data_IF_799782556599
#
_entry.id   IF_799782556599
#
_cell.length_a   1.000
_cell.length_b   1.000
_cell.length_c   1.000
_cell.angle_alpha   90.00
_cell.angle_beta   90.00
_cell.angle_gamma   90.00
#
_symmetry.space_group_name_H-M   'P 1'
#
loop_
_entity.id
_entity.type
_entity.pdbx_description
1 polymer ?
#
# COMPACT_ATOMS: atom_id res chain seq x y z
N UNK A 1 -11.31 6.41 -11.15
CA UNK A 1 -10.79 5.34 -9.41
C UNK A 1 -8.89 6.31 -9.59
N UNK A 2 -8.44 5.95 -8.31
CA UNK A 2 -7.08 6.21 -8.15
C UNK A 2 -6.49 4.99 -7.26
N UNK A 3 -4.57 5.77 -7.73
CA UNK A 3 -4.06 4.45 -7.07
C UNK A 3 -3.18 4.72 -5.76
N UNK A 4 -3.09 4.38 -4.81
CA UNK A 4 -1.97 4.70 -3.90
C UNK A 4 -0.99 3.35 -3.93
N UNK A 5 0.29 3.89 -3.65
CA UNK A 5 1.27 2.97 -3.55
C UNK A 5 2.15 2.70 -2.27
N UNK A 6 2.49 1.98 -1.72
CA UNK A 6 3.00 1.59 -0.64
C UNK A 6 4.45 0.92 -0.87
N UNK A 7 5.54 0.59 -0.55
CA UNK A 7 6.58 -0.12 -0.59
C UNK A 7 7.44 -0.02 0.59
N UNK A 8 8.15 -1.35 0.87
CA UNK A 8 9.36 -1.02 2.06
C UNK A 8 9.86 -2.70 1.99
N UNK A 9 10.86 -2.48 2.66
CA UNK A 9 11.87 -4.12 3.03
C UNK A 9 10.66 -5.26 3.66
N UNK A 10 10.59 -6.30 3.22
CA UNK A 10 10.27 -7.69 3.80
C UNK A 10 11.11 -7.55 5.33
N UNK A 11 12.24 -7.24 5.36
CA UNK A 11 12.43 -7.26 7.04
C UNK A 11 12.22 -6.18 7.66
N UNK A 12 11.16 -5.48 7.07
CA UNK A 12 10.39 -4.16 7.72
C UNK A 12 9.24 -4.32 7.62
N UNK A 13 8.19 -5.35 7.32
CA UNK A 13 6.82 -5.39 7.26
C UNK A 13 6.22 -4.14 8.36
N UNK A 14 6.69 -4.55 9.47
CA UNK A 14 5.55 -3.51 10.55
C UNK A 14 5.38 -2.17 10.32
N UNK A 15 6.08 -1.97 9.50
CA UNK A 15 6.34 -0.47 9.21
C UNK A 15 5.29 -0.27 7.85
N UNK A 16 5.62 -1.24 7.17
CA UNK A 16 5.02 -0.91 5.87
C UNK A 16 3.26 -1.32 6.35
N UNK A 17 3.06 -1.85 7.12
CA UNK A 17 1.66 -2.35 7.97
C UNK A 17 1.31 -1.21 8.77
N UNK A 18 1.98 -0.32 9.32
CA UNK A 18 1.92 0.76 9.88
C UNK A 18 1.34 2.20 9.13
N UNK A 19 1.94 2.14 7.87
CA UNK A 19 1.61 3.45 6.75
C UNK A 19 0.52 2.56 6.42
N UNK A 20 0.13 1.89 6.16
CA UNK A 20 -0.67 1.65 5.17
C UNK A 20 -1.91 1.97 5.99
N UNK A 21 -1.73 1.62 7.61
CA UNK A 21 -3.03 1.45 8.36
C UNK A 21 -3.37 3.03 8.70
N UNK A 22 -1.98 3.75 8.99
CA UNK A 22 -2.32 5.34 9.04
C UNK A 22 -3.01 6.16 8.00
N UNK A 23 -2.73 5.62 6.49
CA UNK A 23 -3.39 6.04 5.48
C UNK A 23 -4.74 5.95 5.38
N UNK A 24 -4.96 4.48 5.59
CA UNK A 24 -6.42 4.35 5.87
C UNK A 24 -7.27 4.91 6.96
N UNK A 25 -6.67 4.91 7.99
CA UNK A 25 -7.59 5.96 8.95
C UNK A 25 -7.69 7.43 8.63
N UNK A 26 -6.65 7.63 8.30
CA UNK A 26 -6.81 9.43 7.40
C UNK A 26 -7.80 9.21 6.00
N UNK A 27 -7.95 8.21 5.59
CA UNK A 27 -8.88 8.80 4.72
C UNK A 27 -10.22 7.66 4.59
N UNK A 28 -11.34 7.66 5.75
CA UNK A 28 -11.84 7.05 6.19
C UNK A 28 -13.25 6.55 5.20
N UNK A 29 -13.48 8.46 4.45
CA UNK A 29 -14.60 8.09 3.14
C UNK A 29 -14.21 7.69 1.77
N UNK A 30 -12.72 6.61 1.50
CA UNK A 30 -12.51 6.07 0.66
C UNK A 30 -12.69 4.22 0.65
N UNK A 31 -13.01 4.04 -0.17
CA UNK A 31 -13.62 3.12 -0.45
C UNK A 31 -12.57 1.96 -1.66
N UNK A 32 -11.46 1.15 -0.84
CA UNK A 32 -10.38 0.18 -1.26
C UNK A 32 -11.18 -0.84 -2.72
N UNK A 33 -10.91 -0.95 -3.96
CA UNK A 33 -11.88 -1.24 -4.92
C UNK A 33 -11.13 -2.78 -4.89
N UNK A 34 -9.55 -2.76 -5.13
CA UNK A 34 -8.56 -3.48 -5.44
C UNK A 34 -7.19 -3.72 -4.73
N UNK A 35 -7.03 -3.99 -4.41
CA UNK A 35 -5.08 -4.35 -3.82
C UNK A 35 -4.70 -5.87 -4.39
N UNK A 36 -3.28 -4.92 -4.78
CA UNK A 36 -2.02 -5.90 -6.04
C UNK A 36 -1.34 -5.83 -4.34
N UNK A 37 -0.45 -7.39 -4.45
CA UNK A 37 0.95 -7.26 -3.72
C UNK A 37 1.99 -7.72 -4.64
N UNK A 38 3.44 -7.03 -4.56
CA UNK A 38 4.17 -7.64 -5.66
C UNK A 38 5.67 -7.88 -4.91
N UNK A 39 6.45 -8.38 -4.80
CA UNK A 39 7.83 -8.77 -3.79
C UNK A 39 8.64 -8.65 -5.34
N UNK A 40 9.55 -7.64 -5.07
CA UNK A 40 10.75 -7.86 -6.25
C UNK A 40 12.55 -7.92 -5.29
N UNK A 41 13.17 -8.06 -5.92
CA UNK A 41 14.33 -8.02 -5.34
C UNK A 41 15.47 -6.83 -5.85
N UNK A 42 16.01 -6.27 -5.02
CA UNK A 42 16.89 -5.08 -5.05
C UNK A 42 18.27 -5.23 -5.24
N UNK A 43 19.33 -5.92 -6.46
CA UNK A 43 19.66 -5.65 -6.70
C UNK A 43 20.86 -4.91 -6.51
N UNK A 44 20.87 -3.70 -6.23
CA UNK A 44 21.50 -2.89 -5.65
C UNK A 44 21.23 -2.62 -3.96
N UNK A 45 20.99 -3.34 -3.38
CA UNK A 45 21.00 -2.98 -2.00
C UNK A 45 21.08 -4.74 -1.37
N UNK A 46 20.63 -5.47 -2.28
CA UNK A 46 20.55 -7.16 -2.07
C UNK A 46 19.37 -7.25 -0.92
N UNK A 47 18.36 -6.68 -1.04
CA UNK A 47 17.27 -6.30 -0.52
C UNK A 47 15.98 -6.87 -1.35
N UNK A 48 15.02 -7.43 -0.50
CA UNK A 48 13.89 -8.26 -1.38
C UNK A 48 12.87 -7.06 -0.70
N UNK A 49 12.01 -6.31 -1.43
CA UNK A 49 11.02 -5.03 -1.09
C UNK A 49 9.68 -5.71 -1.85
N UNK A 50 8.46 -5.30 -0.89
CA UNK A 50 7.41 -5.31 -1.06
C UNK A 50 6.44 -4.18 -2.27
N UNK A 51 5.85 -4.15 -3.14
CA UNK A 51 5.04 -2.69 -3.47
C UNK A 51 3.38 -3.41 -3.44
N UNK A 52 2.84 -2.82 -2.91
CA UNK A 52 1.54 -2.75 -2.47
C UNK A 52 1.17 -1.59 -3.23
N UNK A 53 -0.15 -2.03 -4.07
CA UNK A 53 -1.01 -1.31 -5.12
C UNK A 53 -2.02 -1.20 -3.34
N UNK A 54 -3.14 0.45 -3.83
CA UNK A 54 -4.39 0.28 -3.33
C UNK A 54 -4.89 1.00 -4.54
N UNK A 55 -6.35 0.55 -5.26
CA UNK A 55 -6.95 0.89 -6.04
C UNK A 55 -8.56 1.74 -5.07
N UNK A 56 -8.53 3.13 -5.40
CA UNK A 56 -9.37 3.19 -4.60
C UNK A 56 -10.20 4.46 -5.30
N UNK A 57 -11.67 4.55 -4.55
CA UNK A 57 -12.52 5.67 -5.11
C UNK A 57 -13.01 6.32 -3.83
N UNK A 58 -13.35 7.95 -3.95
CA UNK A 58 -14.27 8.13 -2.41
C UNK A 58 -15.38 7.70 -2.80
N UNK A 59 -16.16 7.28 -1.25
CA UNK A 59 -17.25 6.71 -1.20
C UNK A 59 -18.62 7.70 -1.67
N UNK A 60 -19.36 7.42 -2.40
CA UNK A 60 -20.35 8.43 -2.89
C UNK A 60 -21.50 8.43 -2.03
N UNK A 61 -21.54 8.98 -1.49
CA UNK A 61 -23.00 9.61 -0.94
C UNK A 61 -24.43 10.04 -1.35
N UNK A 62 -24.58 9.36 -1.88
CA UNK A 62 -26.00 8.95 -2.14
C UNK A 62 -27.18 9.30 -1.20
#
# INVERSE_FOLDING_TARGET
>A
MQTKLFWGSLSDLPALEADINSWLAANPKLVTIQRDVSVYHNHATGDEQALIALWYEPKSSF
#
